data_IF_198241535235
#
_entry.id   IF_198241535235
#
_cell.length_a   1.000
_cell.length_b   1.000
_cell.length_c   1.000
_cell.angle_alpha   90.00
_cell.angle_beta   90.00
_cell.angle_gamma   90.00
#
_symmetry.space_group_name_H-M   'P 1'
#
loop_
_entity.id
_entity.type
_entity.pdbx_description
1 polymer ?
#
# COMPACT_ATOMS: atom_id res chain seq x y z
N UNK A 1 6.82 -7.21 8.10
CA UNK A 1 6.43 -6.58 7.00
C UNK A 1 7.86 -6.28 6.64
N UNK A 2 8.52 -6.08 5.61
CA UNK A 2 9.62 -5.57 5.49
C UNK A 2 9.70 -4.27 5.17
N UNK A 3 11.04 -3.36 5.27
CA UNK A 3 10.61 -1.42 5.27
C UNK A 3 10.56 -1.60 3.98
N UNK A 4 10.54 -0.48 3.15
CA UNK A 4 10.83 -0.12 2.01
C UNK A 4 11.99 0.44 1.50
N UNK A 5 12.66 0.31 0.56
CA UNK A 5 14.00 0.81 0.63
C UNK A 5 14.12 1.80 0.35
N UNK A 6 15.23 3.03 0.34
CA UNK A 6 15.15 4.32 -0.54
C UNK A 6 15.39 4.28 -1.94
N UNK A 7 14.39 5.37 -2.49
CA UNK A 7 14.27 5.59 -3.77
C UNK A 7 15.30 5.69 -4.24
N UNK A 8 15.38 4.51 -5.61
CA UNK A 8 16.74 4.23 -6.04
C UNK A 8 17.50 5.41 -7.25
N UNK A 9 16.60 6.68 -7.44
CA UNK A 9 17.00 7.44 -8.08
C UNK A 9 17.45 8.83 -7.48
N UNK A 10 16.87 8.61 -6.47
CA UNK A 10 17.43 10.46 -5.60
C UNK A 10 17.83 9.70 -4.23
N UNK A 11 17.66 8.71 -3.40
CA UNK A 11 18.23 8.44 -2.52
C UNK A 11 17.00 8.24 -1.30
N UNK A 12 15.97 8.89 -1.64
CA UNK A 12 15.24 9.99 -0.58
C UNK A 12 13.95 8.82 -0.30
N UNK A 13 13.31 9.38 0.76
CA UNK A 13 12.03 7.97 1.43
C UNK A 13 11.02 7.29 0.49
N UNK A 14 10.89 6.08 0.62
CA UNK A 14 9.81 5.86 0.03
C UNK A 14 8.92 5.62 0.77
N UNK A 15 7.11 5.52 0.51
CA UNK A 15 6.08 6.37 1.06
C UNK A 15 4.71 5.02 0.91
N UNK A 16 3.96 4.93 1.62
CA UNK A 16 2.54 4.55 1.08
C UNK A 16 1.78 5.51 0.82
N UNK A 17 1.37 5.53 -0.17
CA UNK A 17 0.61 6.57 -0.62
C UNK A 17 -0.94 6.16 -0.52
N UNK A 18 -1.88 6.53 -0.25
CA UNK A 18 -3.30 6.95 -0.59
C UNK A 18 -3.64 7.43 -1.85
N UNK A 19 -4.34 6.95 -2.33
CA UNK A 19 -4.89 7.23 -3.59
C UNK A 19 -6.27 7.54 -3.47
N UNK A 20 -7.06 7.08 -2.80
CA UNK A 20 -8.47 6.76 -2.65
C UNK A 20 -8.75 5.90 -1.61
N UNK A 21 -9.88 6.52 -0.73
CA UNK A 21 -10.75 5.05 0.12
C UNK A 21 -11.89 4.73 -0.33
N UNK A 22 -12.60 3.71 -0.13
CA UNK A 22 -13.80 3.19 -0.45
C UNK A 22 -14.21 2.73 1.22
N UNK A 23 -15.85 2.91 1.04
CA UNK A 23 -16.11 2.37 2.73
C UNK A 23 -17.65 1.91 2.44
N UNK A 24 -17.76 1.22 2.88
CA UNK A 24 -19.11 0.16 2.90
C UNK A 24 -19.76 -0.06 4.08
N UNK A 25 -21.64 -0.48 4.07
CA UNK A 25 -21.54 -1.44 5.30
C UNK A 25 -20.89 -2.47 5.58
N UNK A 26 -20.19 -3.38 4.37
CA UNK A 26 -19.13 -4.45 4.87
C UNK A 26 -18.34 -4.04 4.84
N UNK A 27 -17.46 -3.05 4.76
CA UNK A 27 -15.87 -2.80 5.03
C UNK A 27 -15.47 -1.79 3.87
N UNK A 28 -14.05 -1.82 4.89
CA UNK A 28 -13.57 0.00 4.45
C UNK A 28 -11.75 -0.74 3.52
N UNK A 29 -12.26 0.26 2.78
CA UNK A 29 -10.73 -0.43 1.89
C UNK A 29 -10.17 1.02 1.28
N UNK A 30 -8.52 0.93 0.96
CA UNK A 30 -8.07 2.19 0.57
C UNK A 30 -7.21 1.25 -0.77
N UNK A 31 -7.31 1.88 -1.63
CA UNK A 31 -6.21 2.35 -2.83
C UNK A 31 -5.00 2.95 -2.63
N UNK A 32 -3.86 2.33 -2.97
CA UNK A 32 -2.66 2.87 -2.63
C UNK A 32 -1.21 2.62 -3.69
N UNK A 33 -0.67 3.44 -3.74
CA UNK A 33 1.07 3.19 -4.28
C UNK A 33 1.78 3.57 -3.53
N UNK A 34 3.14 2.88 -3.93
CA UNK A 34 4.42 3.59 -3.47
C UNK A 34 5.09 4.57 -4.35
N UNK A 35 5.24 5.93 -3.50
CA UNK A 35 6.40 7.06 -4.25
C UNK A 35 7.10 7.37 -3.26
N UNK A 36 8.30 7.76 -4.12
CA UNK A 36 9.17 9.05 -3.55
C UNK A 36 8.85 10.02 -2.67
N UNK A 37 8.91 10.45 -1.62
CA UNK A 37 8.51 11.43 -0.85
C UNK A 37 9.27 12.79 -1.55
N UNK A 38 10.11 12.69 -2.11
CA UNK A 38 11.25 13.60 -2.50
C UNK A 38 11.15 13.89 -4.03
N UNK A 39 10.92 12.82 -4.57
CA UNK A 39 10.94 13.00 -6.12
C UNK A 39 10.09 12.47 -7.17
N UNK A 40 9.12 11.93 -6.30
CA UNK A 40 7.87 11.69 -6.61
C UNK A 40 7.82 10.47 -7.48
N UNK A 41 8.85 9.70 -7.68
CA UNK A 41 8.52 8.39 -8.67
C UNK A 41 8.16 7.60 -7.73
N UNK A 42 7.32 6.61 -8.92
CA UNK A 42 6.43 5.67 -8.39
C UNK A 42 6.55 4.61 -9.17
N UNK A 43 5.97 3.15 -8.44
CA UNK A 43 5.83 2.26 -9.57
C UNK A 43 4.28 2.71 -10.34
N UNK A 44 3.98 1.95 -11.31
CA UNK A 44 2.70 2.02 -12.25
C UNK A 44 1.82 1.16 -11.95
N UNK A 45 1.94 0.45 -10.72
CA UNK A 45 0.81 -0.35 -10.36
C UNK A 45 0.17 0.43 -8.94
N UNK A 46 -1.30 -0.13 -8.91
CA UNK A 46 -1.95 0.40 -7.98
C UNK A 46 -2.43 -1.13 -6.99
N UNK A 47 -2.08 -0.69 -5.71
CA UNK A 47 -2.26 -1.65 -4.62
C UNK A 47 -3.55 -1.58 -3.86
N UNK A 48 -4.43 -2.83 -3.33
CA UNK A 48 -5.31 -2.33 -2.36
C UNK A 48 -5.49 -2.77 -0.87
N UNK A 49 -5.76 -2.31 -0.03
CA UNK A 49 -6.10 -2.93 1.33
C UNK A 49 -7.75 -2.79 1.83
N UNK A 50 -8.24 -3.98 1.92
CA UNK A 50 -9.53 -3.88 2.47
C UNK A 50 -9.92 -4.75 3.29
N UNK A 51 -10.88 -4.37 4.25
CA UNK A 51 -11.03 -4.69 6.14
C UNK A 51 -12.57 -5.15 6.07
N UNK A 52 -13.00 -5.80 6.94
CA UNK A 52 -14.27 -6.07 7.81
C UNK A 52 -14.24 -6.19 9.07
N UNK A 53 -15.27 -6.21 9.38
CA UNK A 53 -15.14 -6.45 10.75
C UNK A 53 -16.17 -7.80 11.16
N UNK A 54 -15.21 -8.86 11.78
CA UNK A 54 -15.85 -10.17 12.27
C UNK A 54 -16.97 -10.23 13.01
N UNK A 55 -17.74 -11.24 13.27
CA UNK A 55 -19.26 -11.41 14.31
C UNK A 55 -18.80 -10.80 15.47
N UNK A 56 -17.26 -11.27 15.86
CA UNK A 56 -16.97 -11.30 17.35
C UNK A 56 -15.71 -10.06 17.44
N UNK A 57 -15.31 -8.84 16.50
CA UNK A 57 -15.60 -7.80 16.19
C UNK A 57 -14.07 -7.21 16.23
N UNK A 58 -13.21 -8.59 15.71
CA UNK A 58 -12.00 -8.85 14.49
C UNK A 58 -11.81 -8.36 13.40
N UNK A 59 -10.82 -7.76 12.78
CA UNK A 59 -10.26 -7.23 12.09
C UNK A 59 -10.33 -8.33 10.66
N UNK A 60 -11.10 -8.41 9.89
CA UNK A 60 -11.16 -9.60 8.68
C UNK A 60 -10.40 -9.06 7.40
N UNK A 61 -9.14 -9.18 7.19
CA UNK A 61 -8.81 -8.57 5.70
C UNK A 61 -9.77 -9.49 5.10
N UNK A 62 -10.42 -8.48 3.84
CA UNK A 62 -10.51 -9.11 2.10
C UNK A 62 -9.62 -9.16 1.26
N UNK A 63 -8.87 -7.81 0.91
CA UNK A 63 -7.95 -7.97 0.50
C UNK A 63 -6.99 -7.35 0.84
N UNK A 64 -5.64 -7.91 0.72
CA UNK A 64 -4.23 -7.43 1.55
C UNK A 64 -3.08 -7.05 0.41
N UNK A 65 -2.82 -6.33 -0.71
CA UNK A 65 -1.64 -5.86 -1.41
C UNK A 65 -0.53 -5.19 -0.67
N UNK A 66 -0.21 -5.17 0.81
CA UNK A 66 0.75 -4.62 1.16
C UNK A 66 2.24 -5.10 1.15
N UNK A 67 1.88 -6.22 1.16
CA UNK A 67 3.02 -7.33 1.20
C UNK A 67 3.80 -7.31 -0.26
N UNK A 68 2.48 -7.28 -1.13
CA UNK A 68 3.05 -7.18 -2.90
C UNK A 68 3.90 -6.09 -2.92
N UNK A 69 3.19 -5.11 -2.66
CA UNK A 69 3.87 -3.67 -2.96
C UNK A 69 5.27 -3.49 -1.93
N UNK A 70 5.33 -3.94 -1.62
CA UNK A 70 6.84 -4.23 -0.66
C UNK A 70 7.57 -4.28 -1.41
N UNK A 71 7.24 -5.76 -1.97
CA UNK A 71 8.42 -6.51 -2.74
C UNK A 71 8.58 -6.23 -4.66
N UNK A 72 7.37 -5.70 -4.62
CA UNK A 72 7.36 -4.82 -6.51
C UNK A 72 8.31 -3.58 -6.03
N UNK A 73 7.97 -3.38 -4.50
CA UNK A 73 9.23 -1.65 -4.60
C UNK A 73 10.85 -2.07 -4.25
N UNK A 74 10.98 -3.12 -3.99
CA UNK A 74 11.95 -3.10 -2.80
C UNK A 74 13.07 -4.31 -3.86
N UNK A 75 12.63 -5.06 -5.05
CA UNK A 75 12.77 -5.59 -5.95
C UNK A 75 12.51 -5.08 -7.53
N UNK A 76 12.22 -3.51 -7.03
CA UNK A 76 12.39 -3.10 -8.55
C UNK A 76 13.39 -3.15 -9.38
N UNK A 77 13.31 -3.70 -11.10
CA UNK A 77 14.57 -3.51 -11.95
C UNK A 77 15.73 -2.39 -11.58
#
# INVERSE_FOLDING_TARGET
MEELKNCPFCGGKAVFNTVSNSSAHHGVGFDFEIKCEDCGVKLPNRYKVEFSLTGSGGINPLYDDRKRAVEEWNNRP
#
